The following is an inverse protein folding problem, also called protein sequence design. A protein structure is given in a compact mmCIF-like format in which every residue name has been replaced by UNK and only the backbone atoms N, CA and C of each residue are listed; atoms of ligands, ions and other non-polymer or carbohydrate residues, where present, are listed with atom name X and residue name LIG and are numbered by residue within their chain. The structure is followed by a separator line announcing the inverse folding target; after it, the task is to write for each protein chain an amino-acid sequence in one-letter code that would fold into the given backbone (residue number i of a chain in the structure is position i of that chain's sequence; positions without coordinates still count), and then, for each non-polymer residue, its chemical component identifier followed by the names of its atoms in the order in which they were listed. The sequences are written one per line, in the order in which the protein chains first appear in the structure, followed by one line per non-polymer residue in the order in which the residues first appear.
data_IF_771137785554
#
_entry.id   IF_771137785554
#
_cell.length_a   1.000
_cell.length_b   1.000
_cell.length_c   1.000
_cell.angle_alpha   90.00
_cell.angle_beta   90.00
_cell.angle_gamma   90.00
#
_symmetry.space_group_name_H-M   'P 1'
#
loop_
_entity.id
_entity.type
_entity.pdbx_description
1 polymer ?
#
# COMPACT_ATOMS: atom_id res chain seq x y z
N UNK A 1 62.49 -24.47 -12.21
CA UNK A 1 61.82 -24.02 -11.39
C UNK A 1 60.22 -23.57 -12.12
N UNK A 2 59.23 -24.07 -11.78
CA UNK A 2 57.96 -23.66 -12.33
C UNK A 2 57.02 -22.74 -11.78
N UNK A 3 56.40 -21.80 -11.77
CA UNK A 3 55.88 -21.11 -10.48
C UNK A 3 54.41 -21.44 -11.13
N UNK A 4 53.46 -21.96 -10.11
CA UNK A 4 52.16 -22.01 -9.81
C UNK A 4 51.52 -20.84 -9.52
N UNK A 5 51.01 -20.26 -10.23
CA UNK A 5 49.83 -18.78 -9.75
C UNK A 5 48.89 -19.58 -9.27
N UNK A 6 48.34 -19.48 -7.95
CA UNK A 6 47.21 -19.85 -7.61
C UNK A 6 45.79 -18.60 -7.53
N UNK A 7 45.13 -18.89 -8.58
CA UNK A 7 43.67 -17.97 -8.93
C UNK A 7 42.99 -18.12 -7.94
N UNK A 8 42.97 -17.45 -6.86
CA UNK A 8 41.76 -17.38 -5.82
C UNK A 8 40.27 -17.10 -6.41
N UNK A 9 39.41 -17.54 -6.17
CA UNK A 9 38.00 -16.93 -6.68
C UNK A 9 37.43 -16.04 -5.08
N UNK A 10 37.07 -15.17 -5.36
CA UNK A 10 36.17 -14.43 -4.66
C UNK A 10 35.06 -14.00 -5.29
N UNK A 11 33.99 -15.11 -4.47
CA UNK A 11 32.78 -15.39 -4.67
C UNK A 11 31.84 -13.86 -4.47
N UNK A 12 31.77 -13.01 -5.20
CA UNK A 12 31.03 -11.82 -4.31
C UNK A 12 29.18 -12.43 -4.61
N UNK A 13 29.11 -12.39 -3.35
CA UNK A 13 27.07 -12.41 -3.07
C UNK A 13 26.59 -11.48 -4.46
N UNK A 14 26.13 -11.53 -5.00
CA UNK A 14 25.15 -10.69 -5.69
C UNK A 14 23.47 -10.60 -4.87
N UNK A 15 23.29 -9.48 -4.26
CA UNK A 15 22.02 -9.67 -3.42
C UNK A 15 21.48 -9.38 -4.61
N UNK A 16 20.33 -10.26 -4.93
CA UNK A 16 19.10 -10.01 -6.36
C UNK A 16 18.12 -9.08 -5.67
N UNK A 17 18.06 -7.50 -5.26
CA UNK A 17 17.12 -6.85 -4.91
C UNK A 17 16.12 -6.97 -6.32
N UNK A 18 14.65 -7.47 -5.85
CA UNK A 18 13.37 -7.92 -6.80
C UNK A 18 13.11 -6.07 -6.70
N UNK A 19 13.41 -5.87 -8.12
CA UNK A 19 12.73 -4.71 -7.87
C UNK A 19 11.16 -4.58 -8.69
N UNK A 20 10.13 -4.95 -8.19
CA UNK A 20 9.10 -4.96 -9.27
C UNK A 20 7.99 -3.25 -9.17
N UNK A 21 7.87 -3.21 -10.66
CA UNK A 21 6.64 -1.99 -10.36
C UNK A 21 5.76 -1.95 -9.55
N UNK A 22 5.76 -1.12 -8.76
CA UNK A 22 5.02 -1.13 -7.64
C UNK A 22 3.89 0.22 -8.06
N UNK A 23 2.52 -0.04 -8.48
CA UNK A 23 1.77 0.76 -8.37
C UNK A 23 1.12 2.09 -7.09
N UNK A 24 0.93 3.38 -6.83
CA UNK A 24 0.77 3.52 -5.78
C UNK A 24 -0.45 4.56 -6.09
N UNK A 25 -1.50 3.96 -5.04
CA UNK A 25 -2.95 4.60 -5.71
C UNK A 25 -3.13 5.71 -4.55
N UNK A 26 -3.54 6.85 -4.54
CA UNK A 26 -3.51 8.34 -4.02
C UNK A 26 -4.85 8.12 -3.50
N UNK A 27 -6.07 7.71 -2.63
CA UNK A 27 -7.34 8.14 -2.29
C UNK A 27 -7.31 8.97 -1.38
N UNK A 28 -7.84 10.21 -1.93
CA UNK A 28 -7.99 11.60 -1.02
C UNK A 28 -6.74 12.17 -1.05
N UNK A 29 -6.79 13.82 -0.98
CA UNK A 29 -5.97 14.74 -1.43
C UNK A 29 -5.86 15.87 -0.41
N UNK A 30 -6.95 16.05 0.03
CA UNK A 30 -6.79 17.36 1.07
C UNK A 30 -5.94 17.09 2.51
N UNK A 31 -6.32 18.13 3.10
CA UNK A 31 -5.13 18.72 4.79
C UNK A 31 -6.10 18.60 5.91
N UNK A 32 -7.28 18.24 5.91
CA UNK A 32 -7.70 18.89 6.77
C UNK A 32 -7.52 17.64 8.16
N UNK A 33 -7.63 18.17 9.31
CA UNK A 33 -7.13 17.89 10.61
C UNK A 33 -8.40 17.78 11.51
N UNK A 34 -7.89 16.82 12.75
CA UNK A 34 -8.99 16.54 13.34
C UNK A 34 -10.25 15.51 12.97
N UNK A 35 -10.60 15.22 11.94
CA UNK A 35 -11.45 13.79 12.11
C UNK A 35 -10.87 12.90 13.25
N UNK A 36 -11.10 12.15 14.02
CA UNK A 36 -10.61 11.31 14.43
C UNK A 36 -10.41 9.76 13.52
N UNK A 37 -9.89 9.83 12.33
CA UNK A 37 -9.52 8.36 11.63
C UNK A 37 -8.26 8.61 11.08
N UNK A 38 -7.35 7.92 10.85
CA UNK A 38 -7.88 6.30 11.19
C UNK A 38 -7.68 6.27 12.93
N UNK A 39 -6.41 6.62 13.33
CA UNK A 39 -5.98 6.54 14.59
C UNK A 39 -6.44 7.96 15.34
N UNK A 40 -7.17 8.06 16.43
CA UNK A 40 -6.98 9.66 17.20
C UNK A 40 -6.81 9.61 17.81
N UNK A 41 -4.97 10.32 18.13
CA UNK A 41 -3.94 10.03 18.93
C UNK A 41 -4.33 10.63 20.39
N UNK A 42 -5.22 11.23 20.97
CA UNK A 42 -5.60 12.03 21.86
C UNK A 42 -6.20 10.87 22.60
N UNK A 43 -6.67 9.99 22.55
CA UNK A 43 -7.46 9.06 23.51
C UNK A 43 -6.16 7.58 23.53
N UNK A 44 -6.45 6.88 24.60
CA UNK A 44 -5.58 5.88 24.89
C UNK A 44 -5.71 4.27 23.89
N UNK A 45 -6.99 4.76 23.09
CA UNK A 45 -7.75 3.46 22.10
C UNK A 45 -8.19 4.07 21.24
N UNK A 46 -8.29 3.49 19.96
CA UNK A 46 -8.99 3.57 18.74
C UNK A 46 -9.66 2.25 18.33
N UNK A 47 -10.73 1.92 17.64
CA UNK A 47 -11.07 1.10 16.64
C UNK A 47 -11.73 2.06 15.72
N UNK A 48 -11.43 2.47 14.49
CA UNK A 48 -11.87 2.75 13.28
C UNK A 48 -12.49 2.29 12.04
N UNK A 49 -13.31 2.62 11.19
CA UNK A 49 -13.25 1.91 9.62
C UNK A 49 -13.48 3.12 8.81
N UNK A 50 -13.00 3.37 7.74
CA UNK A 50 -12.89 4.07 6.77
C UNK A 50 -13.35 3.03 5.29
N UNK A 51 -14.58 3.75 4.44
CA UNK A 51 -15.04 3.56 2.99
C UNK A 51 -14.36 4.03 2.03
N UNK A 52 -13.34 3.35 1.43
CA UNK A 52 -12.69 4.22 0.20
C UNK A 52 -13.29 3.72 -1.49
N UNK A 53 -14.04 4.16 -1.92
CA UNK A 53 -14.97 3.87 -3.24
C UNK A 53 -14.44 3.27 -3.92
N UNK A 54 -14.75 2.54 -4.91
CA UNK A 54 -13.87 1.49 -5.85
C UNK A 54 -13.91 2.38 -7.23
N UNK A 55 -14.57 3.45 -7.09
CA UNK A 55 -14.52 4.46 -8.37
C UNK A 55 -12.97 5.13 -8.12
N UNK A 56 -12.95 5.21 -6.65
CA UNK A 56 -11.71 6.44 -6.80
C UNK A 56 -10.22 5.40 -6.56
N UNK A 57 -10.48 3.95 -6.25
CA UNK A 57 -9.36 3.15 -6.52
C UNK A 57 -8.74 2.59 -8.02
N UNK A 58 -10.11 2.67 -8.68
CA UNK A 58 -10.04 2.26 -10.44
C UNK A 58 -9.19 1.13 -10.56
N UNK A 59 -8.67 0.21 -9.76
CA UNK A 59 -8.12 -0.95 -10.01
C UNK A 59 -7.53 -2.33 -9.14
N UNK A 60 -7.96 -3.52 -9.90
CA UNK A 60 -8.37 -4.67 -9.08
C UNK A 60 -6.27 -4.49 -8.91
N UNK A 61 -6.31 -5.83 -7.74
CA UNK A 61 -5.03 -5.97 -7.49
C UNK A 61 -4.87 -6.52 -6.13
N UNK A 62 -3.33 -7.08 -5.66
CA UNK A 62 -3.20 -7.64 -3.98
C UNK A 62 -2.77 -6.29 -3.78
N UNK A 63 -2.86 -5.62 -2.98
CA UNK A 63 -2.85 -4.42 -1.85
C UNK A 63 -1.71 -5.46 -1.03
N UNK A 64 -0.09 -4.69 -0.84
CA UNK A 64 0.49 -4.89 -0.24
C UNK A 64 1.49 -4.02 0.72
N UNK A 65 0.99 -2.98 0.89
CA UNK A 65 1.41 -1.78 1.70
C UNK A 65 -0.05 -0.60 1.66
N UNK A 66 -0.24 -0.08 3.00
CA UNK A 66 -0.92 1.20 2.78
C UNK A 66 -0.13 2.28 3.55
N UNK A 67 -0.26 3.53 3.40
CA UNK A 67 0.12 4.95 3.67
C UNK A 67 -0.58 6.01 4.14
N UNK A 68 -1.13 6.09 5.50
CA UNK A 68 -1.13 7.40 6.12
C UNK A 68 -0.45 8.36 5.94
N UNK A 69 -1.25 9.95 5.90
CA UNK A 69 -0.75 10.76 5.96
C UNK A 69 -0.87 11.23 7.52
N UNK A 70 0.03 11.34 7.74
CA UNK A 70 0.54 12.04 9.56
C UNK A 70 1.13 13.56 9.65
N UNK A 71 0.57 14.60 10.79
CA UNK A 71 1.47 15.39 10.93
C UNK A 71 0.85 15.59 12.27
N UNK A 72 2.24 15.77 12.93
CA UNK A 72 2.14 15.95 14.72
C UNK A 72 3.96 15.28 15.32
N UNK A 73 3.23 15.01 16.29
CA UNK A 73 4.57 14.23 17.27
C UNK A 73 5.02 12.76 16.91
N UNK A 74 6.71 12.79 17.46
CA UNK A 74 6.79 11.27 16.98
C UNK A 74 6.09 10.70 18.22
N UNK A 75 5.06 9.25 18.47
CA UNK A 75 4.70 8.44 18.77
C UNK A 75 5.31 6.78 18.49
N UNK A 76 4.58 5.65 19.34
CA UNK A 76 4.92 4.20 18.70
C UNK A 76 3.73 3.77 19.39
N UNK A 77 3.33 2.94 18.80
CA UNK A 77 1.75 1.97 19.66
C UNK A 77 1.93 1.21 18.36
N UNK A 78 1.15 -0.09 18.93
CA UNK A 78 0.67 -1.61 18.33
C UNK A 78 -0.30 -1.45 17.99
N UNK A 79 -0.56 -1.47 16.68
CA UNK A 79 -2.34 -1.55 15.91
C UNK A 79 -2.19 -2.90 14.66
N UNK A 80 -3.68 -3.46 14.78
CA UNK A 80 -4.37 -4.03 14.21
C UNK A 80 -5.05 -3.50 13.27
N UNK A 81 -4.91 -3.90 11.82
CA UNK A 81 -5.05 -3.38 10.84
C UNK A 81 -6.24 -4.34 9.75
N UNK A 82 -7.09 -4.23 9.25
CA UNK A 82 -8.25 -5.25 8.76
C UNK A 82 -8.57 -4.30 7.49
N UNK A 83 -8.85 -5.59 6.51
CA UNK A 83 -9.41 -5.23 4.97
C UNK A 83 -10.90 -5.93 4.91
N UNK A 84 -11.67 -5.26 3.94
CA UNK A 84 -12.75 -6.02 3.33
C UNK A 84 -13.03 -5.52 2.55
N UNK A 85 -13.93 -6.48 1.79
CA UNK A 85 -14.50 -5.82 0.54
C UNK A 85 -16.29 -5.45 1.18
N UNK A 86 -16.82 -4.29 0.72
CA UNK A 86 -18.16 -3.75 0.97
C UNK A 86 -19.05 -3.36 -0.13
N UNK A 87 -20.16 -3.33 0.00
CA UNK A 87 -21.28 -2.72 -1.29
C UNK A 87 -21.77 -1.36 -0.25
N UNK A 88 -21.15 -1.02 0.81
CA UNK A 88 -21.80 -0.15 1.68
C UNK A 88 -20.80 1.50 0.92
N UNK A 89 -21.75 2.30 0.73
CA UNK A 89 -21.25 3.81 0.51
C UNK A 89 -21.17 4.34 1.80
N UNK A 90 -21.62 4.07 3.08
CA UNK A 90 -21.68 4.59 4.41
C UNK A 90 -21.96 4.25 4.97
N UNK A 91 -21.80 4.49 6.15
CA UNK A 91 -22.51 4.32 7.35
C UNK A 91 -23.37 4.84 7.99
N UNK A 92 -24.74 4.26 7.98
CA UNK A 92 -25.83 4.54 8.28
C UNK A 92 -26.36 5.25 9.69
N UNK A 93 -25.46 4.71 10.85
CA UNK A 93 -25.31 4.80 11.94
C UNK A 93 -24.35 4.69 12.85
N UNK A 94 -24.22 4.91 14.20
CA UNK A 94 -22.87 4.66 15.07
C UNK A 94 -22.66 3.85 15.23
N UNK A 95 -23.56 2.76 15.04
CA UNK A 95 -23.27 1.38 15.39
C UNK A 95 -23.08 0.34 13.94
N UNK A 96 -22.90 0.98 12.89
CA UNK A 96 -23.16 0.24 11.61
C UNK A 96 -21.81 -0.23 11.05
N UNK A 97 -20.84 -0.68 12.24
CA UNK A 97 -19.59 -1.39 11.40
C UNK A 97 -19.62 -2.31 10.56
N UNK A 98 -19.04 -2.61 9.69
CA UNK A 98 -18.70 -4.01 9.07
C UNK A 98 -18.05 -4.63 9.92
N UNK A 99 -19.04 -6.27 10.07
CA UNK A 99 -18.71 -6.92 11.08
C UNK A 99 -17.20 -7.36 10.82
N UNK A 100 -16.55 -7.69 11.88
CA UNK A 100 -15.19 -8.38 11.64
C UNK A 100 -15.07 -9.79 10.91
N UNK A 101 -16.18 -10.20 10.63
CA UNK A 101 -16.16 -12.19 9.87
C UNK A 101 -16.23 -11.54 8.30
N UNK A 102 -16.56 -10.27 8.26
CA UNK A 102 -15.98 -10.28 6.70
C UNK A 102 -14.88 -9.01 6.55
N UNK A 103 -14.15 -9.07 7.12
CA UNK A 103 -12.62 -8.59 7.26
C UNK A 103 -12.02 -9.39 7.69
N UNK A 104 -10.61 -9.01 7.16
CA UNK A 104 -9.20 -9.81 6.70
C UNK A 104 -8.12 -9.30 7.62
N UNK A 105 -7.48 -10.17 8.55
CA UNK A 105 -6.78 -9.11 9.23
C UNK A 105 -5.26 -8.82 8.56
N UNK A 106 -4.51 -7.81 8.18
CA UNK A 106 -3.87 -7.75 6.69
C UNK A 106 -2.50 -7.07 7.62
N UNK A 107 -2.31 -6.84 9.04
CA UNK A 107 -0.98 -6.25 9.57
C UNK A 107 -1.60 -6.66 11.25
N UNK A 108 -0.40 -6.60 11.71
CA UNK A 108 -0.66 -7.02 13.28
C UNK A 108 0.93 -6.36 13.81
N UNK A 109 0.96 -5.43 14.55
CA UNK A 109 2.41 -4.70 14.73
C UNK A 109 2.23 -3.61 15.15
N UNK A 110 3.67 -3.08 15.68
CA UNK A 110 4.07 -2.06 15.89
C UNK A 110 3.92 -0.54 14.79
N UNK A 111 3.18 0.45 14.91
CA UNK A 111 3.20 1.90 13.62
C UNK A 111 4.02 2.49 14.72
N UNK A 112 4.60 3.14 13.98
CA UNK A 112 5.69 4.26 14.29
C UNK A 112 5.40 5.66 13.53
N UNK A 113 5.44 7.17 14.37
CA UNK A 113 5.18 7.91 13.64
C UNK A 113 6.40 8.63 13.47
N UNK A 114 6.49 9.93 12.79
CA UNK A 114 7.35 10.68 12.93
C UNK A 114 7.17 12.18 12.75
N UNK A 115 8.56 13.00 13.42
CA UNK A 115 7.98 14.55 13.47
C UNK A 115 7.66 15.59 12.39
N UNK A 116 8.55 14.69 11.49
CA UNK A 116 8.28 14.95 10.00
C UNK A 116 6.90 14.67 9.32
N UNK A 117 5.87 15.80 8.64
CA UNK A 117 4.80 15.35 8.16
C UNK A 117 5.12 14.51 6.75
N UNK A 118 4.26 13.37 6.80
CA UNK A 118 4.69 12.82 5.63
C UNK A 118 3.62 11.44 5.60
N UNK A 119 4.00 10.69 4.56
CA UNK A 119 3.55 9.24 4.54
C UNK A 119 4.06 8.09 5.56
N UNK A 120 3.08 7.25 6.83
CA UNK A 120 3.83 6.80 7.14
C UNK A 120 2.94 5.05 6.58
N UNK A 121 4.26 4.33 6.11
CA UNK A 121 3.72 3.28 5.46
C UNK A 121 3.93 2.10 6.56
N UNK A 122 2.62 1.48 5.81
CA UNK A 122 2.39 0.10 7.07
C UNK A 122 2.46 -1.07 5.56
N UNK A 123 3.89 -2.28 5.88
CA UNK A 123 3.98 -3.38 4.83
C UNK A 123 3.05 -4.39 5.47
N UNK A 124 1.76 -4.88 4.42
CA UNK A 124 0.98 -5.80 5.06
C UNK A 124 1.67 -6.95 5.19
N UNK A 125 1.19 -7.87 6.67
CA UNK A 125 1.72 -9.70 6.76
C UNK A 125 0.83 -10.07 5.61
N UNK A 126 -0.42 -9.85 5.30
CA UNK A 126 -0.97 -10.66 4.87
C UNK A 126 -1.57 -9.75 3.50
N UNK A 127 -1.35 -9.93 2.54
CA UNK A 127 -1.31 -8.96 1.03
C UNK A 127 -2.95 -9.31 0.84
N UNK A 128 -3.59 -8.15 0.89
CA UNK A 128 -5.28 -7.69 0.43
C UNK A 128 -5.61 -8.14 -1.35
N UNK A 129 -6.31 -9.09 -1.71
CA UNK A 129 -6.74 -9.53 -2.94
C UNK A 129 -7.98 -8.11 -3.49
N UNK A 130 -7.95 -7.17 -3.56
CA UNK A 130 -8.76 -5.96 -4.58
C UNK A 130 -9.64 -6.28 -5.34
N UNK A 131 -11.01 -6.35 -5.62
CA UNK A 131 -11.53 -7.17 -6.83
C UNK A 131 -11.78 -5.72 -7.41
N UNK A 132 -11.45 -4.65 -7.16
CA UNK A 132 -12.02 -3.28 -8.13
C UNK A 132 -13.42 -3.79 -8.08
N UNK A 133 -14.64 -4.28 -7.75
CA UNK A 133 -15.98 -4.53 -8.05
C UNK A 133 -16.71 -3.81 -7.12
N UNK A 134 -16.21 -4.20 -5.61
CA UNK A 134 -16.81 -3.79 -4.21
C UNK A 134 -16.24 -2.12 -3.73
N UNK A 135 -16.50 -1.23 -3.26
CA UNK A 135 -16.27 -0.63 -2.35
C UNK A 135 -14.73 -1.65 -1.29
N UNK A 136 -13.52 -0.56 -1.04
CA UNK A 136 -12.74 -1.38 0.40
C UNK A 136 -13.37 -0.45 1.43
N UNK A 137 -13.29 -1.26 2.86
CA UNK A 137 -12.85 -0.62 3.76
C UNK A 137 -12.03 -0.76 4.62
N UNK A 138 -11.15 -0.08 5.41
CA UNK A 138 -10.04 -0.05 5.80
C UNK A 138 -10.31 -0.52 7.04
N UNK A 139 -10.09 -0.66 8.21
CA UNK A 139 -10.46 -0.55 9.83
C UNK A 139 -8.95 -0.50 10.57
N UNK A 140 -8.75 -0.04 11.60
CA UNK A 140 -7.33 0.14 11.98
C UNK A 140 -8.15 -0.15 13.79
N UNK A 141 -7.39 -0.65 14.37
CA UNK A 141 -7.55 -1.17 15.80
C UNK A 141 -5.88 -0.54 16.73
N UNK A 142 -6.20 0.68 17.75
CA UNK A 142 -4.81 0.65 17.82
C UNK A 142 -5.36 0.56 19.71
N UNK A 143 -4.37 -0.08 20.18
CA UNK A 143 -3.91 -1.36 21.42
C UNK A 143 -3.23 -1.03 21.94
N UNK A 144 -2.83 0.56 22.47
CA UNK A 144 -1.45 0.54 23.26
C UNK A 144 -1.82 1.78 24.39
N UNK A 145 -1.73 1.85 25.64
CA UNK A 145 -2.48 2.32 26.73
C UNK A 145 -1.27 3.44 26.62
N UNK A 146 -2.10 4.12 26.66
CA UNK A 146 -1.58 5.89 26.78
C UNK A 146 -1.77 6.72 25.68
N UNK A 147 -2.18 8.55 25.73
CA UNK A 147 -2.35 9.10 24.63
C UNK A 147 -1.29 9.70 24.36
N UNK A 148 -1.15 10.55 23.35
CA UNK A 148 -0.40 11.67 22.26
C UNK A 148 -0.94 13.29 22.69
N UNK A 149 -0.41 14.11 21.44
CA UNK A 149 -0.51 14.79 21.75
C UNK A 149 -2.21 15.23 21.31
N UNK A 150 -2.64 16.12 21.60
CA UNK A 150 -4.14 16.55 21.06
C UNK A 150 -4.00 17.43 19.56
N UNK A 151 -2.76 17.54 19.53
CA UNK A 151 -2.18 18.51 17.83
C UNK A 151 -1.71 17.38 17.13
N UNK A 152 -1.74 15.91 17.20
CA UNK A 152 -1.50 14.80 16.57
C UNK A 152 -2.38 14.25 15.60
N UNK A 153 -2.45 14.53 14.05
CA UNK A 153 -3.57 14.01 12.85
C UNK A 153 -3.22 13.33 12.27
N UNK A 154 -3.98 12.50 11.31
CA UNK A 154 -3.98 12.32 10.64
C UNK A 154 -4.62 13.00 8.97
N UNK A 155 -4.15 13.72 8.03
CA UNK A 155 -4.86 13.94 7.05
C UNK A 155 -5.97 13.19 6.34
N UNK A 156 -7.38 13.96 5.79
CA UNK A 156 -8.91 13.26 5.54
C UNK A 156 -8.77 14.13 4.80
N UNK A 157 -10.06 13.99 4.04
CA UNK A 157 -10.77 13.90 2.73
C UNK A 157 -12.03 14.29 3.13
N UNK A 158 -12.67 15.39 2.59
CA UNK A 158 -14.28 15.87 2.89
C UNK A 158 -14.55 14.60 1.78
N UNK A 159 -16.17 14.51 2.63
CA UNK A 159 -16.66 13.77 1.84
C UNK A 159 -18.53 14.38 1.64
N UNK A 160 -19.40 13.67 0.46
CA UNK A 160 -20.69 14.01 0.99
C UNK A 160 -21.62 12.85 1.65
N UNK A 161 -20.83 12.13 1.84
CA UNK A 161 -21.52 10.53 2.57
C UNK A 161 -20.42 10.03 3.80
N UNK A 162 -21.40 9.86 5.21
CA UNK A 162 -20.15 9.39 6.16
C UNK A 162 -19.29 7.91 6.39
N UNK A 163 -18.50 8.37 5.53
CA UNK A 163 -17.11 7.33 5.14
C UNK A 163 -16.56 7.08 5.99
N UNK A 164 -16.23 7.79 7.23
CA UNK A 164 -14.99 7.28 8.46
C UNK A 164 -16.23 6.98 9.59
N UNK A 165 -15.40 6.28 10.42
CA UNK A 165 -16.72 5.76 11.76
C UNK A 165 -15.04 5.80 12.71
N UNK A 166 -15.20 5.76 13.88
CA UNK A 166 -14.51 6.24 15.04
C UNK A 166 -14.55 5.91 16.40
N UNK A 167 -14.63 4.94 17.19
CA UNK A 167 -14.89 5.10 18.84
C UNK A 167 -13.20 5.12 19.27
N UNK A 168 -13.60 5.84 20.10
CA UNK A 168 -12.30 6.18 21.17
C UNK A 168 -12.15 6.44 22.83
N UNK A 169 -10.93 5.53 23.43
CA UNK A 169 -11.42 6.11 25.13
C UNK A 169 -10.01 5.60 25.42
N UNK A 170 -10.19 6.45 26.82
CA UNK A 170 -8.75 6.12 27.67
C UNK A 170 -8.89 4.82 28.65
N UNK A 171 -10.37 4.71 28.63
CA UNK A 171 -10.48 3.08 30.03
C UNK A 171 -10.84 2.20 29.44
N UNK A 172 -11.04 1.75 27.99
CA UNK A 172 -11.24 0.50 27.35
C UNK A 172 -11.03 0.46 25.89
N UNK A 173 -9.91 -0.60 25.36
CA UNK A 173 -9.96 -1.25 24.25
C UNK A 173 -10.79 -1.79 23.79
N UNK A 174 -11.12 -0.98 23.12
CA UNK A 174 -12.38 -1.80 22.04
C UNK A 174 -12.50 -3.09 21.73
N UNK A 175 -12.82 -4.34 21.57
CA UNK A 175 -13.03 -5.47 20.54
C UNK A 175 -13.75 -5.30 19.62
N UNK A 176 -12.79 -5.33 18.42
CA UNK A 176 -13.74 -5.35 17.13
C UNK A 176 -14.32 -6.09 16.38
N UNK A 177 -14.53 -7.77 17.65
CA UNK A 177 -15.66 -8.56 17.24
C UNK A 177 -17.47 -7.90 18.04
N UNK A 178 -17.01 -6.88 18.59
CA UNK A 178 -18.33 -6.60 19.26
C UNK A 178 -17.94 -4.87 19.71
N UNK A 179 -17.91 -4.08 18.30
CA UNK A 179 -17.17 -2.83 18.55
C UNK A 179 -18.38 -1.72 18.93
N UNK A 180 -18.17 -1.18 20.17
CA UNK A 180 -18.95 -0.74 20.91
C UNK A 180 -19.86 0.78 19.56
N UNK A 181 -20.53 1.85 20.38
CA UNK A 181 -20.91 2.82 19.86
C UNK A 181 -19.97 4.26 19.43
N UNK A 182 -19.82 4.57 17.74
CA UNK A 182 -18.77 4.89 17.88
C UNK A 182 -19.44 6.52 18.49
N UNK A 183 -18.20 6.88 18.42
CA UNK A 183 -18.16 8.25 19.60
C UNK A 183 -18.29 9.53 18.28
N UNK A 184 -17.53 9.12 16.63
CA UNK A 184 -17.27 9.86 15.72
C UNK A 184 -18.34 9.26 14.35
N UNK A 185 -18.74 9.85 14.00
CA UNK A 185 -19.33 8.93 11.96
C UNK A 185 -18.89 10.43 11.34
N UNK A 186 -18.24 10.17 10.45
CA UNK A 186 -17.80 11.57 10.04
C UNK A 186 -18.12 11.72 8.54
N UNK A 187 -18.22 12.51 7.40
CA UNK A 187 -17.98 13.42 6.51
C UNK A 187 -17.11 13.17 5.74
N UNK A 188 -15.78 12.58 6.03
CA UNK A 188 -14.69 12.40 6.06
C UNK A 188 -14.07 11.01 5.90
N UNK A 189 -13.26 11.05 5.19
CA UNK A 189 -12.39 9.49 5.59
C UNK A 189 -10.80 10.29 5.28
N UNK A 190 -10.07 9.00 5.79
CA UNK A 190 -8.78 9.27 5.90
C UNK A 190 -7.79 8.89 4.86
N UNK A 191 -7.05 9.99 4.27
CA UNK A 191 -5.85 9.74 3.30
C UNK A 191 -5.48 8.66 3.49
N UNK A 192 -5.42 7.91 2.02
CA UNK A 192 -4.35 6.29 1.80
C UNK A 192 -3.83 6.46 0.64
N UNK A 193 -2.46 5.78 0.65
CA UNK A 193 -2.38 5.62 -0.35
C UNK A 193 -2.26 3.87 -0.38
N UNK A 194 -2.50 3.02 -1.48
CA UNK A 194 -2.68 1.75 -1.65
C UNK A 194 -1.57 1.30 -2.65
N UNK A 195 -0.42 0.29 -1.84
CA UNK A 195 0.25 0.02 -2.86
C UNK A 195 0.08 -1.35 -3.67
N UNK A 196 0.10 -1.24 -4.52
CA UNK A 196 -0.42 -2.72 -6.29
C UNK A 196 0.55 -2.96 -6.56
N UNK A 197 1.46 -3.70 -6.59
CA UNK A 197 2.27 -4.28 -7.88
C UNK A 197 1.55 -4.72 -8.53
N UNK A 198 2.62 -4.30 -10.06
CA UNK A 198 1.47 -4.58 -11.03
C UNK A 198 1.92 -6.00 -11.81
N UNK A 199 0.92 -7.11 -11.78
CA UNK A 199 0.82 -7.86 -12.35
C UNK A 199 0.45 -7.99 -13.71
N UNK A 200 1.01 -8.28 -14.53
CA UNK A 200 0.82 -8.78 -15.99
C UNK A 200 0.49 -10.26 -16.24
N UNK A 201 -0.93 -10.40 -15.97
CA UNK A 201 -1.34 -11.86 -16.30
C UNK A 201 -0.49 -12.22 -17.78
N UNK A 202 -0.14 -13.57 -18.08
CA UNK A 202 -0.61 -14.28 -19.44
C UNK A 202 -1.95 -14.91 -19.83
N UNK A 203 -2.75 -15.01 -20.16
CA UNK A 203 -3.61 -15.57 -20.41
C UNK A 203 -3.01 -16.65 -21.88
N UNK A 204 -3.73 -17.90 -21.52
CA UNK A 204 -3.50 -19.00 -22.81
C UNK A 204 -4.02 -18.70 -24.11
N UNK A 205 -3.08 -18.74 -25.12
CA UNK A 205 -3.71 -18.17 -26.42
C UNK A 205 -3.86 -16.66 -26.12
N UNK A 206 -3.76 -15.78 -25.53
CA UNK A 206 -3.53 -14.50 -25.91
C UNK A 206 -2.44 -13.77 -25.95
N UNK A 207 -1.87 -13.06 -26.39
CA UNK A 207 -0.97 -11.87 -26.90
C UNK A 207 -1.18 -10.92 -25.84
N UNK A 208 -0.33 -11.01 -24.66
CA UNK A 208 0.30 -10.15 -23.80
C UNK A 208 0.95 -9.11 -24.56
N UNK A 209 0.50 -8.17 -25.76
CA UNK A 209 1.13 -7.67 -27.03
C UNK A 209 2.40 -6.15 -26.62
N UNK A 210 2.08 -5.82 -24.82
CA UNK A 210 2.54 -4.33 -24.66
C UNK A 210 3.12 -4.41 -23.17
N UNK A 211 4.32 -4.30 -22.96
CA UNK A 211 4.69 -3.90 -21.49
C UNK A 211 5.70 -2.88 -22.56
N UNK A 212 5.04 -1.32 -21.62
CA UNK A 212 5.74 -0.08 -22.34
C UNK A 212 7.01 0.40 -21.36
N UNK A 213 7.69 0.74 -21.46
CA UNK A 213 8.83 1.03 -20.97
C UNK A 213 9.54 2.25 -21.78
N UNK A 214 9.19 3.64 -21.16
CA UNK A 214 10.22 4.57 -21.52
C UNK A 214 12.10 4.67 -21.43
N UNK A 215 12.94 4.48 -22.80
CA UNK A 215 14.26 4.11 -22.09
C UNK A 215 15.34 5.77 -22.59
N UNK A 216 15.76 6.06 -21.65
CA UNK A 216 16.08 7.41 -22.33
C UNK A 216 17.88 7.20 -21.96
N UNK A 217 18.74 7.63 -22.49
CA UNK A 217 19.88 7.33 -22.86
C UNK A 217 20.31 9.09 -22.53
N UNK A 218 20.82 9.39 -21.36
CA UNK A 218 21.08 10.95 -21.38
C UNK A 218 22.50 11.49 -21.93
N UNK A 219 23.17 10.54 -22.66
CA UNK A 219 24.68 10.98 -23.33
C UNK A 219 24.61 10.36 -24.38
N UNK A 220 23.84 11.10 -25.34
CA UNK A 220 23.43 11.20 -26.80
C UNK A 220 24.52 11.95 -27.76
N UNK A 221 25.88 11.41 -27.69
CA UNK A 221 27.16 12.09 -28.55
C UNK A 221 26.46 12.12 -30.16
N UNK A 222 26.37 12.99 -30.69
CA UNK A 222 26.00 13.18 -31.65
C UNK A 222 26.93 12.27 -33.02
N UNK A 223 26.20 11.20 -33.43
CA UNK A 223 27.13 10.84 -35.10
C UNK A 223 26.48 8.98 -34.69
N UNK A 224 25.95 8.63 -34.05
CA UNK A 224 25.82 6.86 -34.32
C UNK A 224 24.54 6.96 -34.52
N UNK A 225 23.88 5.96 -35.52
CA UNK A 225 22.44 5.57 -35.25
C UNK A 225 22.58 4.53 -33.94
N UNK A 226 21.55 5.13 -33.37
CA UNK A 226 21.10 4.45 -32.01
C UNK A 226 20.22 2.86 -32.79
N UNK A 227 20.68 2.01 -32.03
CA UNK A 227 19.27 0.95 -31.92
C UNK A 227 17.88 1.31 -31.69
N UNK A 228 18.15 1.75 -32.00
CA UNK A 228 16.80 1.96 -31.41
C UNK A 228 15.68 0.95 -31.82
N UNK A 229 15.53 0.03 -31.43
CA UNK A 229 14.69 -1.69 -31.80
C UNK A 229 14.15 -1.93 -30.88
N UNK A 230 12.63 -1.98 -31.33
CA UNK A 230 11.74 -2.84 -30.58
C UNK A 230 11.92 -4.40 -30.70
N UNK A 231 12.04 -4.41 -29.31
CA UNK A 231 12.51 -6.33 -29.22
C UNK A 231 11.36 -7.33 -29.10
N UNK A 232 10.89 -7.85 -29.79
CA UNK A 232 9.66 -8.97 -29.42
C UNK A 232 9.93 -10.48 -29.13
N UNK A 233 9.97 -10.44 -27.43
CA UNK A 233 10.13 -12.11 -27.46
C UNK A 233 8.52 -12.52 -26.96
N UNK A 234 8.91 -13.71 -27.69
CA UNK A 234 7.19 -14.66 -27.48
C UNK A 234 7.89 -15.41 -26.50
N UNK A 235 6.70 -15.34 -25.23
CA UNK A 235 6.89 -16.22 -24.35
C UNK A 235 6.09 -17.51 -24.09
N UNK A 236 6.02 -18.83 -24.37
CA UNK A 236 4.73 -19.64 -24.20
C UNK A 236 4.54 -20.20 -22.57
N UNK A 237 3.36 -19.55 -22.16
CA UNK A 237 2.97 -19.30 -20.41
C UNK A 237 1.60 -20.71 -20.54
N UNK A 238 2.11 -21.26 -19.65
CA UNK A 238 0.67 -22.35 -19.28
C UNK A 238 -0.36 -21.33 -18.48
N UNK A 239 -1.45 -21.92 -18.47
CA UNK A 239 -2.83 -21.27 -18.02
C UNK A 239 -2.97 -20.65 -16.26
N UNK A 240 -1.54 -20.23 -16.03
CA UNK A 240 -1.17 -19.81 -14.28
C UNK A 240 -0.29 -19.54 -14.46
N UNK A 241 0.75 -18.83 -15.77
CA UNK A 241 1.97 -18.54 -15.68
C UNK A 241 2.46 -16.93 -15.31
N UNK A 242 3.37 -16.52 -14.54
CA UNK A 242 3.35 -15.03 -14.99
C UNK A 242 4.53 -14.59 -15.44
N UNK A 243 4.49 -13.83 -16.38
CA UNK A 243 5.94 -12.84 -16.69
C UNK A 243 6.17 -11.90 -15.74
N UNK A 244 7.65 -11.96 -15.28
CA UNK A 244 8.04 -10.95 -14.43
C UNK A 244 9.01 -10.61 -14.77
N UNK A 245 9.74 -9.18 -15.12
CA UNK A 245 10.19 -8.95 -15.93
C UNK A 245 11.47 -8.05 -15.07
N UNK A 246 12.37 -8.73 -14.63
CA UNK A 246 13.27 -8.74 -14.00
C UNK A 246 14.98 -8.06 -14.65
N UNK A 247 15.02 -6.66 -14.95
CA UNK A 247 15.71 -6.14 -15.59
C UNK A 247 16.82 -5.90 -14.48
N UNK A 248 18.51 -6.99 -14.50
CA UNK A 248 19.17 -6.69 -13.55
C UNK A 248 20.52 -6.48 -14.38
N UNK A 249 20.63 -6.23 -15.10
CA UNK A 249 22.54 -5.36 -15.71
C UNK A 249 21.80 -5.69 -17.11
N UNK A 250 22.34 -4.05 -18.21
CA UNK A 250 21.93 -4.01 -19.05
C UNK A 250 23.95 -4.02 -19.84
N UNK A 251 24.43 -4.64 -20.52
CA UNK A 251 25.96 -4.93 -20.69
C UNK A 251 25.58 -4.57 -22.87
N UNK A 252 26.42 -3.49 -23.21
CA UNK A 252 26.62 -3.37 -24.16
C UNK A 252 27.81 -4.16 -24.23
N UNK A 253 28.23 -5.21 -25.14
CA UNK A 253 29.20 -5.45 -26.09
C UNK A 253 29.24 -5.27 -27.21
N UNK A 254 30.62 -3.91 -27.60
CA UNK A 254 30.88 -3.89 -29.16
C UNK A 254 31.57 -4.69 -30.31
N UNK A 255 31.08 -5.48 -30.72
CA UNK A 255 31.88 -6.27 -31.42
C UNK A 255 33.12 -5.30 -32.08
N UNK A 256 33.96 -5.38 -32.11
CA UNK A 256 35.40 -4.98 -32.77
C UNK A 256 35.59 -5.12 -34.37
#
# INVERSE_FOLDING_TARGET
MKNIYKLTFLSVFLFIGFFGFTQTITVGTETNTGPSIPIEPFYGYTYSQDIYYQSEIGVAGSITAIRFYYTGSAWTDDIVVYMGHTTKTEFTSTTDWVPLGSLTQVYSGTFTTTTTAGWIEIVLDVPFAYNNSDNLVIAVDENTAGYHSSSDYFHCTSSTSYRGMCYYSDGTNPDPATPPTANYRGLFFANVQLVIPNYYNLTDGGNTTSCSGIFCDPEGTSGYNDFNGSYTHTFCSGSSDILKFDFTVFETTEAA
#
